data_IF_341302341630
#
_entry.id   IF_341302341630
#
_cell.length_a   1.000
_cell.length_b   1.000
_cell.length_c   1.000
_cell.angle_alpha   90.00
_cell.angle_beta   90.00
_cell.angle_gamma   90.00
#
_symmetry.space_group_name_H-M   'P 1'
#
loop_
_entity.id
_entity.type
_entity.pdbx_description
1 polymer ?
#
# COMPACT_ATOMS: atom_id res chain seq x y z
N UNK A 1 17.92 5.97 -21.69
CA UNK A 1 16.57 6.43 -21.61
C UNK A 1 15.76 6.61 -19.69
N UNK A 2 15.74 7.50 -19.48
CA UNK A 2 14.66 7.95 -17.93
C UNK A 2 13.62 7.17 -18.58
N UNK A 3 13.41 6.13 -17.99
CA UNK A 3 11.94 5.69 -17.88
C UNK A 3 10.70 6.22 -17.10
N UNK A 4 10.48 7.04 -17.63
CA UNK A 4 9.52 8.06 -16.81
C UNK A 4 8.01 7.12 -16.78
N UNK A 5 7.83 6.58 -15.85
CA UNK A 5 6.91 5.80 -15.51
C UNK A 5 5.97 6.86 -15.06
N UNK A 6 4.77 6.61 -15.62
CA UNK A 6 3.43 7.57 -15.60
C UNK A 6 2.86 7.85 -14.49
N UNK A 7 3.44 9.11 -13.46
CA UNK A 7 3.18 9.19 -11.99
C UNK A 7 1.85 9.06 -11.86
N UNK A 8 1.44 8.46 -10.94
CA UNK A 8 -0.07 8.19 -10.68
C UNK A 8 -0.63 9.34 -10.23
N UNK A 9 -2.08 9.53 -10.21
CA UNK A 9 -2.57 11.01 -10.29
C UNK A 9 -2.68 10.48 -8.31
N UNK A 10 -3.32 11.88 -7.89
CA UNK A 10 -3.98 12.09 -6.98
C UNK A 10 -4.66 10.87 -6.25
N UNK A 11 -5.71 10.64 -6.76
CA UNK A 11 -6.17 9.37 -6.40
C UNK A 11 -6.09 8.48 -6.65
N UNK A 12 -5.44 8.00 -7.18
CA UNK A 12 -4.94 6.33 -7.49
C UNK A 12 -3.48 6.46 -6.15
N UNK A 13 -2.72 7.46 -5.89
CA UNK A 13 -2.04 7.71 -5.35
C UNK A 13 -2.57 7.33 -3.66
N UNK A 14 -3.61 7.91 -3.42
CA UNK A 14 -4.53 7.96 -1.84
C UNK A 14 -5.07 6.08 -1.73
N UNK A 15 -5.52 6.07 -3.15
CA UNK A 15 -5.85 4.80 -3.17
C UNK A 15 -5.12 3.73 -2.56
N UNK A 16 -3.69 3.69 -3.35
CA UNK A 16 -2.85 2.36 -3.48
C UNK A 16 -2.31 2.98 -1.35
N UNK A 17 -2.04 4.07 -0.86
CA UNK A 17 -1.60 3.94 0.35
C UNK A 17 -2.67 3.88 1.37
N UNK A 18 -4.09 4.02 1.18
CA UNK A 18 -5.40 3.42 1.94
C UNK A 18 -4.72 1.76 1.46
N UNK A 19 -4.97 1.49 0.61
CA UNK A 19 -4.95 -0.33 0.46
C UNK A 19 -3.57 -0.94 0.99
N UNK A 20 -2.16 -0.26 0.99
CA UNK A 20 -1.18 -1.02 1.21
C UNK A 20 -1.47 -0.78 3.20
N UNK A 21 -1.93 -0.08 3.63
CA UNK A 21 -2.59 0.55 4.62
C UNK A 21 -3.07 -0.63 5.57
N UNK A 22 -4.17 -1.05 5.31
CA UNK A 22 -5.17 -1.85 5.42
C UNK A 22 -4.49 -3.43 5.31
N UNK A 23 -3.76 -3.65 4.50
CA UNK A 23 -2.62 -4.90 4.39
C UNK A 23 -1.86 -4.90 5.33
N UNK A 24 -1.03 -3.70 5.64
CA UNK A 24 -0.29 -3.89 6.56
C UNK A 24 -0.81 -4.21 8.27
N UNK A 25 -1.63 -3.55 8.13
CA UNK A 25 -2.54 -3.78 9.81
C UNK A 25 -2.90 -5.51 9.49
N UNK A 26 -3.48 -5.72 8.59
CA UNK A 26 -3.72 -7.21 8.42
C UNK A 26 -3.00 -8.25 9.10
N UNK A 27 -1.73 -7.49 8.65
CA UNK A 27 -0.48 -8.75 8.47
C UNK A 27 -0.10 -8.17 10.40
N UNK A 28 -0.02 -7.48 10.73
CA UNK A 28 -0.09 -7.50 12.35
C UNK A 28 -1.07 -8.05 12.99
N UNK A 29 -1.93 -8.03 12.61
CA UNK A 29 -2.98 -8.91 13.19
C UNK A 29 -3.30 -10.03 13.46
N UNK A 30 -2.72 -10.91 12.41
CA UNK A 30 -2.36 -12.09 11.82
C UNK A 30 -0.99 -13.02 13.11
N UNK A 31 0.14 -11.72 12.91
CA UNK A 31 1.13 -12.07 13.58
C UNK A 31 1.15 -11.72 15.03
N UNK A 32 0.59 -10.71 15.64
CA UNK A 32 -0.27 -10.69 16.71
C UNK A 32 -1.24 -12.71 17.43
N UNK A 33 -1.83 -13.04 16.32
CA UNK A 33 -2.11 -14.36 16.84
C UNK A 33 -1.94 -15.26 16.29
N UNK A 34 -0.71 -15.27 16.29
CA UNK A 34 0.30 -16.28 16.18
C UNK A 34 1.33 -16.78 17.19
N UNK A 35 1.49 -15.18 18.13
CA UNK A 35 2.36 -15.31 18.96
C UNK A 35 1.41 -15.49 20.54
#
# INVERSE_FOLDING_TARGET
MHRNAPALTPNQRTVVVAVATAITFLLLLVLGALG
#
